data_IF_039622687501
#
_entry.id   IF_039622687501
#
_cell.length_a   1.000
_cell.length_b   1.000
_cell.length_c   1.000
_cell.angle_alpha   90.00
_cell.angle_beta   90.00
_cell.angle_gamma   90.00
#
_symmetry.space_group_name_H-M   'P 1'
#
loop_
_entity.id
_entity.type
_entity.pdbx_description
1 polymer ?
#
# COMPACT_ATOMS: atom_id res chain seq x y z
N UNK A 1 6.64 -33.23 24.05
CA UNK A 1 6.87 -31.50 25.31
C UNK A 1 8.80 -31.11 25.01
N UNK A 2 9.04 -29.83 24.66
CA UNK A 2 10.10 -29.95 24.28
C UNK A 2 10.67 -28.87 25.71
N UNK A 3 11.47 -29.24 26.42
CA UNK A 3 11.72 -28.60 28.20
C UNK A 3 13.03 -27.56 27.43
N UNK A 4 12.49 -26.71 27.82
CA UNK A 4 13.42 -25.52 27.52
C UNK A 4 14.54 -25.17 28.05
N UNK A 5 15.03 -26.13 29.51
CA UNK A 5 15.66 -26.12 30.62
C UNK A 5 17.28 -26.55 29.80
N UNK A 6 17.24 -27.26 28.72
CA UNK A 6 18.15 -28.30 28.27
C UNK A 6 19.10 -27.56 27.10
N UNK A 7 19.07 -26.16 27.08
CA UNK A 7 19.69 -25.37 26.64
C UNK A 7 21.22 -24.49 27.18
N UNK A 8 21.28 -25.24 28.49
CA UNK A 8 22.66 -24.72 29.08
C UNK A 8 23.59 -25.58 29.10
N UNK A 9 24.04 -25.95 28.30
CA UNK A 9 25.06 -26.92 27.87
C UNK A 9 26.76 -26.38 28.41
N UNK A 10 27.06 -26.37 29.36
CA UNK A 10 28.34 -25.38 29.74
C UNK A 10 29.21 -25.32 27.87
N UNK A 11 29.75 -24.08 27.85
CA UNK A 11 30.52 -23.98 26.56
C UNK A 11 31.77 -23.87 26.93
N UNK A 12 32.50 -25.37 26.32
CA UNK A 12 33.96 -25.56 26.19
C UNK A 12 35.03 -24.04 25.45
N UNK A 13 36.02 -23.52 26.49
CA UNK A 13 36.69 -22.35 25.38
C UNK A 13 37.22 -22.96 24.34
N UNK A 14 36.60 -22.58 22.81
CA UNK A 14 37.67 -23.15 21.91
C UNK A 14 38.53 -22.10 21.82
N UNK A 15 39.64 -22.82 21.43
CA UNK A 15 41.20 -22.26 21.39
C UNK A 15 41.24 -21.17 20.19
N UNK A 16 41.37 -19.33 20.53
CA UNK A 16 41.37 -19.00 19.45
C UNK A 16 42.33 -19.04 17.80
N UNK A 17 42.21 -19.77 16.41
CA UNK A 17 42.84 -19.79 15.39
C UNK A 17 43.37 -18.03 15.41
N UNK A 18 44.82 -17.72 15.13
CA UNK A 18 45.55 -16.60 14.89
C UNK A 18 44.33 -16.26 13.26
N UNK A 19 44.37 -15.09 13.09
CA UNK A 19 43.59 -13.90 12.38
C UNK A 19 44.71 -14.41 11.08
N UNK A 20 43.88 -14.16 10.03
CA UNK A 20 44.82 -14.30 8.34
C UNK A 20 45.26 -12.92 8.24
N UNK A 21 46.43 -12.88 7.41
CA UNK A 21 47.34 -11.60 7.44
C UNK A 21 46.37 -10.33 6.07
N UNK A 22 46.72 -9.08 6.70
CA UNK A 22 45.56 -8.39 5.90
C UNK A 22 46.00 -8.94 4.15
N UNK A 23 44.79 -8.60 3.43
CA UNK A 23 44.68 -8.55 1.89
C UNK A 23 45.80 -7.81 1.21
N UNK A 24 46.66 -7.46 0.05
CA UNK A 24 46.95 -6.77 -0.54
C UNK A 24 46.14 -5.96 -1.43
N UNK A 25 46.24 -4.43 -1.12
CA UNK A 25 45.42 -3.70 -2.19
C UNK A 25 45.61 -4.17 -3.69
N UNK A 26 44.49 -4.15 -4.48
CA UNK A 26 44.59 -4.80 -6.32
C UNK A 26 45.37 -3.27 -6.45
N UNK A 27 46.62 -3.10 -7.54
CA UNK A 27 46.74 -2.39 -8.17
C UNK A 27 45.54 -1.69 -8.90
N UNK A 28 46.02 -0.21 -9.34
CA UNK A 28 44.50 0.35 -9.81
C UNK A 28 45.01 -0.19 -11.66
N UNK A 29 43.29 -0.30 -11.80
CA UNK A 29 43.57 -0.36 -13.30
C UNK A 29 43.33 0.11 -13.98
N UNK A 30 43.90 0.28 -15.69
CA UNK A 30 44.20 1.02 -16.70
C UNK A 30 42.97 1.94 -17.04
N UNK A 31 42.83 2.62 -17.37
CA UNK A 31 41.80 3.41 -17.70
C UNK A 31 41.48 2.78 -19.41
N UNK A 32 40.15 2.35 -19.63
CA UNK A 32 39.63 2.19 -20.65
C UNK A 32 39.29 3.44 -21.57
N UNK A 33 39.38 3.44 -23.24
CA UNK A 33 39.00 4.52 -23.31
C UNK A 33 37.99 5.52 -23.88
N UNK A 34 37.50 6.22 -24.00
CA UNK A 34 36.23 7.51 -24.09
C UNK A 34 35.50 7.26 -25.31
N UNK A 35 34.77 6.84 -25.38
CA UNK A 35 33.55 6.59 -26.36
C UNK A 35 33.29 8.25 -26.53
N UNK A 36 33.09 8.62 -28.24
CA UNK A 36 33.15 10.00 -28.71
C UNK A 36 31.94 10.75 -28.09
N UNK A 37 31.65 12.05 -28.22
CA UNK A 37 30.61 12.86 -27.30
C UNK A 37 29.85 12.95 -28.52
N UNK A 38 28.84 12.31 -28.57
CA UNK A 38 27.53 12.90 -29.50
C UNK A 38 26.94 14.43 -29.42
N UNK A 39 26.98 14.94 -30.16
CA UNK A 39 26.29 15.86 -30.53
C UNK A 39 25.56 16.57 -30.28
N UNK A 40 25.20 18.19 -29.75
CA UNK A 40 23.79 18.63 -29.00
C UNK A 40 22.93 18.64 -29.86
N UNK A 41 21.93 18.33 -29.50
CA UNK A 41 20.16 17.92 -29.90
C UNK A 41 19.63 19.70 -30.27
N UNK A 42 19.46 20.01 -31.29
CA UNK A 42 19.18 21.54 -31.52
C UNK A 42 18.19 21.87 -30.64
N UNK A 43 18.07 22.84 -29.53
CA UNK A 43 16.74 23.43 -28.85
C UNK A 43 15.95 23.84 -30.08
N UNK A 44 14.76 23.43 -29.51
CA UNK A 44 13.39 23.74 -30.36
C UNK A 44 13.03 25.06 -29.28
N UNK A 45 12.67 26.11 -29.73
CA UNK A 45 11.44 27.57 -29.72
C UNK A 45 10.59 27.01 -28.79
N UNK A 46 10.21 27.35 -28.00
CA UNK A 46 8.83 27.26 -27.38
C UNK A 46 7.45 27.86 -28.24
N UNK A 47 6.05 27.47 -28.40
CA UNK A 47 5.59 27.96 -29.45
C UNK A 47 4.89 28.50 -28.30
N UNK A 48 4.25 29.63 -28.69
CA UNK A 48 3.27 30.74 -28.04
C UNK A 48 2.39 30.16 -27.38
N UNK A 49 1.96 30.58 -25.76
CA UNK A 49 0.47 29.85 -25.70
C UNK A 49 -0.55 31.00 -26.54
N UNK A 50 -1.93 29.91 -26.66
CA UNK A 50 -3.02 30.60 -27.12
C UNK A 50 -3.50 31.21 -26.04
N UNK A 51 -3.97 32.26 -26.05
CA UNK A 51 -4.64 33.41 -24.73
C UNK A 51 -6.03 33.38 -25.46
N UNK A 52 -6.62 32.58 -23.76
CA UNK A 52 -8.04 32.70 -24.29
C UNK A 52 -8.95 32.04 -24.42
N UNK A 53 -9.66 31.07 -23.71
CA UNK A 53 -10.62 30.07 -23.78
C UNK A 53 -11.29 30.31 -22.50
N UNK A 54 -12.56 30.94 -22.37
CA UNK A 54 -13.49 31.01 -21.65
C UNK A 54 -13.47 29.98 -20.35
N UNK A 55 -13.58 30.49 -19.13
CA UNK A 55 -13.95 29.08 -17.88
C UNK A 55 -15.11 28.67 -18.47
N UNK A 56 -15.33 27.67 -18.77
CA UNK A 56 -16.28 26.60 -19.41
C UNK A 56 -16.77 26.04 -18.20
N UNK A 57 -17.92 25.93 -17.95
CA UNK A 57 -18.88 25.61 -16.59
C UNK A 57 -18.38 24.15 -16.11
N UNK A 58 -18.57 23.85 -14.99
CA UNK A 58 -17.55 22.84 -14.36
C UNK A 58 -18.84 21.36 -14.17
N UNK A 59 -19.31 21.07 -15.46
CA UNK A 59 -20.42 20.42 -15.87
C UNK A 59 -19.88 19.69 -17.01
N UNK A 60 -18.76 18.81 -16.47
CA UNK A 60 -18.84 17.80 -17.67
C UNK A 60 -19.45 16.79 -17.58
N UNK A 61 -19.97 16.36 -18.50
CA UNK A 61 -21.33 14.75 -18.05
C UNK A 61 -20.66 13.54 -17.89
N UNK A 62 -21.18 13.52 -16.08
CA UNK A 62 -20.78 12.33 -15.62
C UNK A 62 -20.92 11.32 -16.78
N UNK A 63 -20.05 10.26 -16.86
CA UNK A 63 -20.30 8.65 -17.71
C UNK A 63 -21.16 8.04 -16.71
N UNK A 64 -22.02 7.18 -17.83
CA UNK A 64 -23.26 6.55 -17.55
C UNK A 64 -22.20 5.42 -16.46
N UNK A 65 -21.02 5.34 -16.28
CA UNK A 65 -20.39 3.74 -15.79
C UNK A 65 -20.41 4.40 -14.18
N UNK A 66 -19.89 6.03 -14.07
CA UNK A 66 -19.74 6.88 -12.90
C UNK A 66 -21.20 6.53 -12.44
N UNK A 67 -22.06 7.29 -12.63
CA UNK A 67 -23.45 7.13 -12.86
C UNK A 67 -24.23 5.75 -11.87
N UNK A 68 -23.56 4.91 -12.49
CA UNK A 68 -23.88 3.56 -11.55
C UNK A 68 -23.46 3.22 -10.73
N UNK A 69 -22.26 3.38 -10.54
CA UNK A 69 -21.44 3.23 -9.92
C UNK A 69 -21.83 3.75 -8.20
N UNK A 70 -22.29 5.48 -8.37
CA UNK A 70 -22.81 6.22 -7.19
C UNK A 70 -24.57 5.50 -7.30
N UNK A 71 -24.90 5.15 -7.82
CA UNK A 71 -26.49 4.18 -7.19
C UNK A 71 -25.91 3.11 -7.00
N UNK A 72 -25.49 2.42 -7.20
CA UNK A 72 -24.65 0.82 -6.20
C UNK A 72 -24.21 1.21 -5.22
N UNK A 73 -23.69 2.52 -4.85
CA UNK A 73 -22.80 2.61 -3.10
C UNK A 73 -24.17 3.22 -2.57
N UNK A 74 -25.56 3.80 -3.25
CA UNK A 74 -26.19 4.69 -2.33
C UNK A 74 -27.04 3.53 -1.80
N UNK A 75 -26.75 2.24 -2.19
CA UNK A 75 -27.76 1.17 -1.85
C UNK A 75 -27.18 0.33 -1.11
N UNK A 76 -25.83 0.36 -0.35
CA UNK A 76 -24.82 -0.87 0.18
C UNK A 76 -25.08 -0.52 1.59
N UNK A 77 -25.94 -1.66 2.42
CA UNK A 77 -25.85 -1.76 3.72
C UNK A 77 -24.56 -1.76 4.23
N UNK A 78 -24.26 -1.02 5.45
CA UNK A 78 -23.03 -1.10 6.01
C UNK A 78 -22.84 -2.04 7.49
N UNK A 79 -24.20 -1.99 7.80
CA UNK A 79 -24.00 -3.14 8.92
C UNK A 79 -23.23 -4.30 9.44
N UNK A 80 -22.88 -5.09 8.07
CA UNK A 80 -22.08 -6.11 8.24
C UNK A 80 -20.38 -5.74 7.57
N UNK A 81 -20.56 -4.39 7.50
CA UNK A 81 -18.70 -4.11 7.31
C UNK A 81 -18.94 -3.55 8.76
N UNK A 82 -19.01 -2.79 9.49
CA UNK A 82 -19.03 -2.47 10.52
C UNK A 82 -18.66 -3.52 11.50
N UNK A 83 -19.64 -4.82 11.66
CA UNK A 83 -19.52 -6.02 12.00
C UNK A 83 -17.88 -6.69 12.00
N UNK A 84 -17.52 -6.36 10.93
CA UNK A 84 -16.65 -7.21 10.12
C UNK A 84 -15.23 -6.51 11.10
N UNK A 85 -15.30 -5.21 10.85
CA UNK A 85 -14.27 -4.46 11.48
C UNK A 85 -14.25 -4.47 12.99
N UNK A 86 -15.89 -4.81 13.66
CA UNK A 86 -15.74 -4.54 15.25
C UNK A 86 -14.86 -6.05 15.11
N UNK A 87 -15.08 -7.31 14.61
CA UNK A 87 -14.14 -8.49 14.52
C UNK A 87 -12.97 -8.26 14.88
N UNK A 88 -12.29 -7.54 13.54
CA UNK A 88 -11.15 -7.20 13.30
C UNK A 88 -10.28 -6.36 14.46
N UNK A 89 -10.74 -5.85 14.62
CA UNK A 89 -10.53 -4.69 15.64
C UNK A 89 -10.32 -5.39 17.15
N UNK A 90 -11.33 -6.63 18.00
CA UNK A 90 -11.19 -7.68 18.66
C UNK A 90 -10.15 -7.92 18.93
N UNK A 91 -9.35 -8.10 20.03
CA UNK A 91 -8.55 -9.24 20.49
C UNK A 91 -8.92 -10.37 20.64
N UNK A 92 -8.40 -11.55 19.67
CA UNK A 92 -8.32 -12.86 19.57
C UNK A 92 -7.89 -13.57 21.01
N UNK A 93 -8.61 -14.07 21.86
CA UNK A 93 -7.81 -14.51 22.64
C UNK A 93 -6.82 -15.42 22.42
N UNK A 94 -5.98 -16.12 23.01
CA UNK A 94 -4.46 -17.01 22.47
C UNK A 94 -5.59 -19.10 22.24
N UNK A 95 -6.19 -18.78 22.80
CA UNK A 95 -6.52 -20.23 22.68
C UNK A 95 -7.77 -20.41 21.73
N UNK A 96 -8.43 -18.84 21.03
CA UNK A 96 -9.10 -19.11 19.84
C UNK A 96 -8.68 -19.39 18.75
N UNK A 97 -7.28 -19.00 18.58
CA UNK A 97 -6.54 -19.34 17.61
C UNK A 97 -6.28 -20.71 16.64
N UNK A 98 -7.26 -20.89 16.00
CA UNK A 98 -6.83 -22.63 15.20
C UNK A 98 -5.36 -22.40 14.63
N UNK A 99 -5.06 -23.52 14.31
CA UNK A 99 -4.20 -24.08 13.77
C UNK A 99 -4.19 -23.99 12.58
N UNK A 100 -3.15 -23.15 11.58
CA UNK A 100 -3.23 -23.17 9.88
C UNK A 100 -2.69 -24.37 9.25
N UNK A 101 -3.17 -25.58 8.61
CA UNK A 101 -2.60 -26.46 8.16
C UNK A 101 -2.70 -25.87 6.45
N UNK A 102 -1.24 -25.66 6.06
CA UNK A 102 -0.82 -24.96 5.29
C UNK A 102 -0.47 -26.94 3.83
N UNK A 103 -0.70 -27.59 3.25
CA UNK A 103 -0.80 -28.21 2.03
C UNK A 103 0.35 -27.83 1.38
N UNK A 104 0.81 -26.46 0.92
CA UNK A 104 1.81 -26.42 -0.01
C UNK A 104 3.21 -26.57 0.55
N UNK A 105 3.69 -27.18 -0.34
CA UNK A 105 5.65 -27.48 -0.34
C UNK A 105 6.15 -26.15 -1.42
N UNK A 106 6.86 -25.74 -0.38
CA UNK A 106 7.22 -24.36 -0.50
C UNK A 106 8.88 -24.79 -1.38
N UNK A 107 9.34 -25.89 -1.55
CA UNK A 107 10.52 -26.52 -1.72
C UNK A 107 10.53 -26.94 -3.15
N UNK A 108 9.40 -26.59 -4.23
CA UNK A 108 9.18 -26.63 -5.06
C UNK A 108 9.80 -25.37 -6.32
N UNK A 109 10.42 -24.72 -5.76
CA UNK A 109 10.79 -23.43 -6.54
C UNK A 109 11.55 -23.38 -7.73
N UNK A 110 11.95 -24.47 -8.01
CA UNK A 110 13.26 -24.98 -9.00
C UNK A 110 12.98 -25.69 -9.76
N UNK A 111 12.54 -25.63 -11.05
CA UNK A 111 12.66 -24.25 -11.82
C UNK A 111 11.59 -23.44 -11.61
N UNK A 112 12.29 -21.75 -11.84
CA UNK A 112 11.03 -20.85 -11.68
C UNK A 112 9.94 -21.42 -13.02
N UNK A 113 8.88 -21.04 -12.72
CA UNK A 113 7.26 -20.86 -13.51
C UNK A 113 7.69 -19.26 -13.86
N UNK A 114 7.54 -18.14 -12.92
CA UNK A 114 7.39 -16.96 -12.94
C UNK A 114 8.39 -16.15 -12.48
N UNK A 115 9.43 -15.95 -13.23
CA UNK A 115 10.64 -15.54 -12.54
C UNK A 115 10.17 -13.95 -12.63
N UNK A 116 9.26 -13.34 -13.23
CA UNK A 116 9.05 -11.90 -12.54
C UNK A 116 7.87 -12.06 -11.12
N UNK A 117 7.12 -12.50 -10.52
CA UNK A 117 7.24 -13.16 -9.41
C UNK A 117 8.09 -13.31 -8.15
N UNK A 118 9.13 -14.17 -8.62
CA UNK A 118 10.51 -14.17 -7.75
C UNK A 118 11.61 -12.63 -7.78
N UNK A 119 11.61 -12.36 -8.91
CA UNK A 119 12.05 -11.24 -8.74
C UNK A 119 11.57 -10.19 -7.82
N UNK A 120 10.10 -9.64 -7.93
CA UNK A 120 9.31 -8.89 -6.91
C UNK A 120 9.88 -9.43 -5.63
N UNK A 121 9.53 -10.54 -5.26
CA UNK A 121 10.08 -11.25 -3.78
C UNK A 121 11.24 -11.00 -3.36
N UNK A 122 12.59 -10.61 -4.33
CA UNK A 122 13.92 -10.18 -3.82
C UNK A 122 13.67 -8.58 -3.47
N UNK A 123 13.34 -8.35 -4.54
CA UNK A 123 12.70 -6.39 -4.30
C UNK A 123 12.47 -6.30 -3.29
N UNK A 124 11.05 -6.66 -2.61
CA UNK A 124 10.40 -6.87 -1.38
C UNK A 124 11.34 -6.90 -0.36
N UNK A 125 12.23 -8.53 -0.58
CA UNK A 125 12.95 -8.50 0.83
C UNK A 125 14.37 -7.71 0.99
N UNK A 126 14.16 -6.32 -0.57
CA UNK A 126 15.66 -5.79 -0.27
C UNK A 126 15.03 -4.30 0.52
N UNK A 127 13.91 -4.00 0.36
CA UNK A 127 13.18 -2.69 0.88
C UNK A 127 12.74 -3.36 2.29
N UNK A 128 13.82 -2.90 3.46
CA UNK A 128 13.74 -3.43 4.57
C UNK A 128 13.27 -2.19 5.41
N UNK A 129 12.65 -2.18 6.57
CA UNK A 129 12.66 -1.09 7.53
C UNK A 129 11.74 -1.20 8.81
N UNK A 130 11.94 -0.61 10.11
CA UNK A 130 11.17 -0.71 10.95
C UNK A 130 10.61 0.74 11.54
N UNK A 131 9.48 0.37 12.37
CA UNK A 131 8.63 1.60 12.87
C UNK A 131 9.80 2.22 13.78
N UNK A 132 10.29 1.72 15.01
CA UNK A 132 11.22 2.20 16.15
C UNK A 132 12.00 2.98 15.07
N UNK A 133 12.85 2.78 14.57
CA UNK A 133 14.06 3.67 13.84
C UNK A 133 13.97 4.98 12.95
N UNK A 134 12.01 5.23 13.05
CA UNK A 134 11.94 6.51 12.59
C UNK A 134 11.32 6.98 14.02
N UNK A 135 12.18 8.10 14.19
CA UNK A 135 12.32 9.93 14.77
C UNK A 135 11.39 10.33 14.97
N UNK A 136 10.36 10.15 16.58
CA UNK A 136 8.89 10.62 16.66
C UNK A 136 9.01 11.86 17.18
N UNK A 137 10.43 12.19 17.72
CA UNK A 137 10.30 13.35 18.78
C UNK A 137 9.94 15.16 18.63
N UNK A 138 10.28 15.13 16.85
CA UNK A 138 9.53 16.75 16.65
C UNK A 138 7.77 16.37 16.50
N UNK A 139 7.29 15.01 15.94
CA UNK A 139 5.93 15.08 15.87
C UNK A 139 5.55 15.16 17.47
N UNK A 140 6.30 14.59 18.57
CA UNK A 140 5.71 14.60 19.66
C UNK A 140 5.10 15.96 20.38
N UNK A 141 6.46 16.69 20.18
CA UNK A 141 6.35 18.38 20.05
C UNK A 141 5.22 18.76 19.28
N UNK A 142 5.49 18.94 18.84
CA UNK A 142 4.64 20.03 17.62
C UNK A 142 2.82 19.26 17.71
N UNK A 143 2.82 17.81 18.18
CA UNK A 143 1.42 17.29 18.48
C UNK A 143 0.92 17.64 19.79
N UNK A 144 1.78 18.11 20.34
CA UNK A 144 1.56 18.87 22.15
C UNK A 144 1.37 19.84 22.20
N UNK A 145 1.72 20.73 21.05
CA UNK A 145 1.72 22.11 21.32
C UNK A 145 0.05 22.21 20.30
N UNK A 146 -0.56 23.56 21.40
CA UNK A 146 -1.63 23.40 20.78
C UNK A 146 -1.88 24.47 19.54
N UNK A 147 -0.86 25.90 18.91
CA UNK A 147 -0.46 26.00 18.32
C UNK A 147 0.14 25.60 16.86
N UNK A 148 0.82 24.06 17.10
CA UNK A 148 1.41 23.63 16.24
C UNK A 148 0.67 23.02 15.03
N UNK A 149 -0.46 22.62 15.45
CA UNK A 149 -1.49 21.55 13.99
C UNK A 149 -2.37 22.50 14.07
N UNK A 150 -3.39 23.05 13.19
CA UNK A 150 -4.51 23.22 13.32
C UNK A 150 -5.94 22.07 13.50
N UNK A 151 -6.85 22.49 13.97
CA UNK A 151 -8.14 21.20 13.96
C UNK A 151 -7.93 20.53 12.78
N UNK A 152 -8.07 20.81 11.76
CA UNK A 152 -7.65 20.16 10.73
C UNK A 152 -6.90 19.36 10.13
N UNK A 153 -5.73 19.65 10.60
CA UNK A 153 -4.34 18.98 10.34
C UNK A 153 -4.24 17.53 11.59
N UNK A 154 -4.86 17.91 12.62
CA UNK A 154 -4.90 16.88 13.56
C UNK A 154 -6.13 15.92 13.32
N UNK A 155 -7.38 16.12 12.72
CA UNK A 155 -8.13 15.44 12.10
C UNK A 155 -7.74 14.46 11.24
N UNK A 156 -7.10 15.19 9.98
CA UNK A 156 -6.26 14.31 9.35
C UNK A 156 -4.93 13.45 10.20
N UNK A 157 -4.49 13.59 10.88
CA UNK A 157 -3.92 12.73 11.08
C UNK A 157 -4.20 11.32 11.82
N UNK A 158 -5.38 11.88 13.30
CA UNK A 158 -6.43 11.17 13.39
C UNK A 158 -6.94 10.16 12.75
N UNK A 159 -7.58 9.86 11.54
CA UNK A 159 -8.64 9.66 10.77
C UNK A 159 -7.51 8.95 9.73
N UNK A 160 -7.14 9.40 9.27
CA UNK A 160 -5.67 8.59 8.48
C UNK A 160 -5.43 7.12 9.38
N UNK A 161 -4.92 7.64 10.54
CA UNK A 161 -4.16 5.89 11.83
C UNK A 161 -5.33 5.50 11.66
N UNK A 162 -6.63 6.13 12.15
CA UNK A 162 -7.86 5.07 12.36
C UNK A 162 -8.27 4.41 10.91
N UNK A 163 -8.15 4.73 10.08
CA UNK A 163 -8.94 4.34 8.79
C UNK A 163 -7.47 2.95 8.40
N UNK A 164 -5.89 3.48 8.53
CA UNK A 164 -5.51 2.57 8.14
C UNK A 164 -4.79 1.21 9.30
N UNK A 165 -4.83 1.76 10.06
CA UNK A 165 -4.87 0.39 11.22
C UNK A 165 -6.26 -0.60 11.40
N UNK A 166 -7.30 -0.11 10.76
CA UNK A 166 -8.33 -1.10 10.62
C UNK A 166 -7.94 -1.84 9.11
N UNK A 167 -7.86 -1.24 7.92
CA UNK A 167 -8.09 -1.56 6.71
C UNK A 167 -6.45 -2.47 6.67
N UNK A 168 -5.48 -1.89 7.21
CA UNK A 168 -4.56 -3.65 7.04
C UNK A 168 -5.18 -4.87 7.88
N UNK A 169 -5.40 -4.91 8.50
CA UNK A 169 -5.95 -5.90 9.30
C UNK A 169 -7.20 -6.85 8.11
N UNK A 170 -8.02 -5.97 7.94
CA UNK A 170 -8.21 -6.63 6.66
C UNK A 170 -7.70 -7.20 5.50
N UNK A 171 -7.08 -6.15 5.04
CA UNK A 171 -6.06 -7.05 4.03
C UNK A 171 -4.61 -7.96 4.37
N UNK A 172 -4.44 -8.03 5.78
CA UNK A 172 -3.72 -9.12 6.11
C UNK A 172 -4.36 -10.73 6.13
N UNK A 173 -5.55 -10.26 7.20
CA UNK A 173 -6.69 -11.74 6.80
C UNK A 173 -6.93 -12.31 5.06
N UNK A 174 -7.46 -11.36 4.18
CA UNK A 174 -7.21 -12.08 2.80
C UNK A 174 -6.39 -12.14 2.21
N UNK A 175 -5.28 -12.08 2.66
CA UNK A 175 -4.11 -12.23 1.99
C UNK A 175 -3.50 -14.16 2.40
N UNK A 176 -4.07 -14.26 3.88
CA UNK A 176 -3.84 -15.33 4.35
C UNK A 176 -4.67 -16.31 4.45
N UNK A 177 -5.72 -16.08 4.36
CA UNK A 177 -7.40 -16.47 4.37
C UNK A 177 -7.48 -17.22 3.07
N UNK A 178 -6.92 -16.88 2.14
CA UNK A 178 -8.16 -16.48 0.55
C UNK A 178 -6.91 -16.29 -0.18
N UNK A 179 -6.17 -15.32 -0.43
CA UNK A 179 -4.90 -15.30 -1.63
C UNK A 179 -3.95 -15.96 -1.37
N UNK A 180 -3.18 -16.78 -0.71
CA UNK A 180 -1.98 -17.32 -0.20
C UNK A 180 -2.57 -19.11 -0.56
N UNK A 181 -4.02 -19.25 0.10
CA UNK A 181 -4.47 -20.32 -0.36
C UNK A 181 -4.70 -20.99 -2.00
N UNK A 182 -5.41 -19.42 -2.58
CA UNK A 182 -5.64 -19.97 -3.90
C UNK A 182 -4.97 -19.67 -5.27
N UNK A 183 -4.19 -19.17 -4.70
CA UNK A 183 -2.46 -19.29 -6.09
C UNK A 183 -1.61 -20.11 -5.57
N UNK A 184 -1.63 -21.08 -6.00
CA UNK A 184 -0.36 -22.45 -5.90
C UNK A 184 0.67 -22.20 -6.36
N UNK A 185 1.01 -21.07 -7.04
CA UNK A 185 2.13 -21.10 -7.35
C UNK A 185 3.83 -20.63 -6.60
N UNK A 186 4.73 -21.75 -6.31
CA UNK A 186 5.65 -21.36 -5.20
C UNK A 186 6.01 -19.97 -5.41
N UNK A 187 6.84 -19.15 -6.16
CA UNK A 187 7.14 -17.87 -6.53
C UNK A 187 6.19 -16.64 -6.15
N UNK A 188 5.03 -16.76 -6.56
CA UNK A 188 3.94 -15.96 -6.13
C UNK A 188 3.43 -16.17 -4.65
N UNK A 189 3.32 -17.44 -3.91
CA UNK A 189 3.35 -17.67 -2.64
C UNK A 189 4.62 -17.17 -1.53
N UNK A 190 5.74 -16.93 -2.25
CA UNK A 190 6.98 -16.44 -1.75
C UNK A 190 6.62 -14.76 -1.24
N UNK A 191 6.34 -14.09 -2.53
CA UNK A 191 5.53 -13.03 -2.55
C UNK A 191 4.52 -12.57 -1.66
N UNK A 192 3.67 -13.24 -1.62
CA UNK A 192 2.35 -12.99 -0.88
C UNK A 192 2.68 -13.26 0.80
N UNK A 193 3.65 -14.44 1.68
CA UNK A 193 4.14 -14.59 2.40
C UNK A 193 4.86 -12.89 3.05
N UNK A 194 5.62 -12.56 1.74
CA UNK A 194 6.59 -11.55 2.54
C UNK A 194 5.50 -10.14 2.31
N UNK A 195 4.82 -9.72 1.69
CA UNK A 195 3.46 -8.78 1.57
C UNK A 195 2.75 -9.31 3.05
N UNK A 196 2.21 -10.36 3.25
CA UNK A 196 2.07 -10.61 5.05
C UNK A 196 2.67 -10.05 5.82
N UNK A 197 3.96 -9.94 5.45
CA UNK A 197 4.94 -9.73 6.60
C UNK A 197 4.99 -8.11 6.86
N UNK A 198 5.43 -7.53 5.37
CA UNK A 198 5.21 -5.92 5.39
C UNK A 198 3.71 -5.59 6.24
N UNK A 199 2.51 -6.01 6.34
CA UNK A 199 1.03 -5.68 6.58
C UNK A 199 1.41 -5.87 8.32
N UNK A 200 2.13 -6.73 8.91
CA UNK A 200 2.58 -6.72 9.99
C UNK A 200 3.22 -5.37 10.59
N UNK A 201 4.05 -4.82 9.93
CA UNK A 201 5.24 -3.71 9.70
C UNK A 201 4.07 -2.32 9.74
N UNK A 202 3.16 -2.23 9.06
CA UNK A 202 2.30 -1.32 8.48
C UNK A 202 1.44 -1.26 9.67
N UNK A 203 0.91 -2.25 10.55
CA UNK A 203 0.22 -2.42 11.33
C UNK A 203 1.09 -1.90 12.65
N UNK A 204 2.42 -2.23 12.85
CA UNK A 204 3.13 -1.73 14.28
C UNK A 204 3.35 -0.51 13.79
N UNK A 205 3.44 0.19 12.46
CA UNK A 205 3.84 1.42 12.34
C UNK A 205 3.01 2.12 12.69
N UNK A 206 1.97 2.15 12.18
CA UNK A 206 0.44 2.74 13.15
C UNK A 206 0.11 2.87 14.56
N UNK A 207 0.65 1.20 14.93
CA UNK A 207 0.41 1.37 16.44
C UNK A 207 1.63 2.40 17.50
N UNK A 208 2.57 2.39 16.48
CA UNK A 208 3.99 3.23 17.45
C UNK A 208 3.51 4.41 16.95
N UNK A 209 3.07 5.22 16.10
CA UNK A 209 2.36 6.69 15.92
C UNK A 209 1.94 7.28 16.61
N UNK A 210 0.58 6.21 17.17
CA UNK A 210 -0.60 6.45 18.12
C UNK A 210 0.13 6.33 19.83
N UNK A 211 0.78 5.31 19.91
CA UNK A 211 1.62 5.48 21.00
C UNK A 211 2.45 6.80 21.61
N UNK A 212 3.66 7.06 20.66
CA UNK A 212 4.24 8.23 20.30
C UNK A 212 3.83 9.64 20.91
N UNK A 213 1.76 9.73 19.73
CA UNK A 213 1.70 11.06 20.18
C UNK A 213 0.68 10.89 21.04
N UNK A 214 0.46 9.74 22.04
CA UNK A 214 -0.48 9.51 23.04
C UNK A 214 -1.92 9.80 22.81
N UNK A 215 -1.89 9.50 21.86
CA UNK A 215 -3.53 9.20 21.21
C UNK A 215 -4.04 8.25 22.24
N UNK A 216 -5.45 8.42 22.20
CA UNK A 216 -6.29 7.37 23.12
C UNK A 216 -6.63 6.20 21.79
N UNK A 217 -6.00 5.10 21.82
CA UNK A 217 -6.30 4.64 21.22
C UNK A 217 -7.48 3.21 20.63
N UNK A 218 -8.76 3.64 21.86
CA UNK A 218 -9.93 3.37 22.06
C UNK A 218 -10.75 4.49 21.28
N UNK A 219 -10.59 5.67 21.08
CA UNK A 219 -10.78 6.86 19.99
C UNK A 219 -10.49 6.20 18.68
N UNK A 220 -9.33 6.14 18.40
CA UNK A 220 -8.64 5.85 17.24
C UNK A 220 -9.01 4.51 16.52
N UNK A 221 -8.78 2.95 17.11
CA UNK A 221 -9.71 2.43 16.70
C UNK A 221 -10.99 2.34 16.53
N UNK A 222 -11.61 2.80 17.16
CA UNK A 222 -13.13 3.05 16.94
C UNK A 222 -13.55 4.28 15.98
N UNK A 223 -12.75 4.60 14.95
CA UNK A 223 -12.91 5.93 14.00
C UNK A 223 -14.28 5.54 13.09
N UNK A 224 -13.90 3.71 12.88
CA UNK A 224 -15.08 3.57 11.41
C UNK A 224 -16.21 3.96 11.97
N UNK A 225 -16.54 3.93 13.16
CA UNK A 225 -18.32 4.18 13.65
C UNK A 225 -18.28 5.77 13.61
N UNK A 226 -17.66 6.12 13.64
CA UNK A 226 -17.89 7.94 13.35
C UNK A 226 -17.33 8.63 12.07
N UNK A 227 -17.14 7.48 11.18
CA UNK A 227 -16.59 7.55 10.03
C UNK A 227 -17.16 7.02 9.10
N UNK A 228 -18.84 7.32 8.39
CA UNK A 228 -19.72 6.46 7.55
C UNK A 228 -18.77 6.35 6.26
N UNK A 229 -17.63 7.26 6.09
CA UNK A 229 -17.45 6.83 4.24
C UNK A 229 -16.06 5.70 4.99
N UNK A 230 -15.61 5.04 6.18
CA UNK A 230 -14.95 3.79 6.31
C UNK A 230 -15.70 2.86 6.45
N UNK A 231 -16.85 2.97 7.13
CA UNK A 231 -17.95 1.86 7.35
C UNK A 231 -18.28 1.02 5.72
N UNK A 232 -18.54 1.98 4.73
CA UNK A 232 -18.54 1.79 3.90
C UNK A 232 -17.99 1.07 3.03
N UNK A 233 -16.77 1.51 3.17
CA UNK A 233 -14.67 1.03 2.10
C UNK A 233 -14.66 -0.43 2.73
N UNK A 234 -14.69 -0.97 4.18
CA UNK A 234 -15.40 -1.87 4.58
C UNK A 234 -16.12 -2.89 4.35
N UNK A 235 -17.14 -2.50 4.07
CA UNK A 235 -19.03 -3.68 3.55
C UNK A 235 -18.51 -3.74 1.89
N UNK A 236 -17.67 -2.55 1.40
CA UNK A 236 -17.78 -2.95 -0.22
C UNK A 236 -16.42 -3.99 -0.44
N UNK A 237 -15.23 -3.85 0.54
CA UNK A 237 -14.31 -4.63 0.07
C UNK A 237 -14.80 -6.33 0.64
N UNK A 238 -15.52 -6.28 1.75
CA UNK A 238 -16.07 -7.87 1.92
C UNK A 238 -16.62 -8.25 1.61
N UNK A 239 -17.66 -7.76 0.41
CA UNK A 239 -18.58 -8.55 -0.54
C UNK A 239 -17.75 -9.26 -1.28
N UNK A 240 -16.51 -8.94 -1.84
CA UNK A 240 -15.32 -9.61 -2.31
C UNK A 240 -14.45 -10.67 -2.10
N UNK A 241 -14.57 -10.34 -0.53
CA UNK A 241 -13.42 -11.30 0.59
C UNK A 241 -13.95 -12.34 1.00
N UNK A 242 -15.14 -12.07 1.61
CA UNK A 242 -15.74 -13.14 2.56
C UNK A 242 -15.88 -14.90 2.08
N UNK A 243 -16.24 -15.05 0.55
CA UNK A 243 -16.89 -16.15 -0.22
C UNK A 243 -15.36 -16.72 -0.35
N UNK A 244 -14.62 -16.06 -0.57
CA UNK A 244 -12.87 -16.57 -0.61
C UNK A 244 -12.52 -16.74 0.68
N UNK A 245 -13.26 -16.71 1.44
CA UNK A 245 -12.32 -17.12 2.95
C UNK A 245 -12.56 -18.21 3.86
N UNK A 246 -14.02 -18.94 3.22
CA UNK A 246 -14.24 -19.76 3.22
C UNK A 246 -13.17 -21.08 3.08
N UNK A 247 -12.96 -21.56 3.78
CA UNK A 247 -11.99 -23.15 3.70
C UNK A 247 -12.21 -23.92 2.79
N UNK A 248 -13.62 -24.23 2.51
CA UNK A 248 -14.46 -25.16 1.55
C UNK A 248 -14.26 -24.49 0.31
N UNK A 249 -14.00 -23.24 -0.12
CA UNK A 249 -14.38 -22.38 -1.26
C UNK A 249 -12.82 -22.78 -2.14
N UNK A 250 -13.24 -23.68 -3.30
CA UNK A 250 -12.09 -24.14 -4.31
C UNK A 250 -12.65 -23.31 -5.63
N UNK A 251 -11.45 -23.08 -6.38
CA UNK A 251 -11.49 -22.70 -7.63
C UNK A 251 -11.11 -23.76 -8.64
N UNK A 252 -11.82 -23.78 -9.90
CA UNK A 252 -11.59 -24.70 -11.29
C UNK A 252 -13.01 -24.85 -11.64
N UNK A 253 -14.28 -23.92 -11.64
CA UNK A 253 -14.91 -23.59 -12.41
C UNK A 253 -14.85 -22.56 -13.14
N UNK A 254 -15.33 -22.11 -14.34
CA UNK A 254 -15.26 -20.58 -14.82
C UNK A 254 -16.49 -19.63 -14.28
N UNK A 255 -16.83 -19.92 -12.84
CA UNK A 255 -17.61 -18.91 -11.55
C UNK A 255 -16.88 -18.55 -10.50
N UNK A 256 -16.39 -19.63 -10.28
CA UNK A 256 -15.55 -19.79 -9.40
C UNK A 256 -14.17 -19.03 -9.59
N UNK A 257 -13.51 -19.49 -10.51
CA UNK A 257 -11.74 -18.57 -11.31
C UNK A 257 -12.70 -17.19 -11.14
N UNK A 258 -13.73 -16.28 -11.93
CA UNK A 258 -13.91 -15.72 -12.29
C UNK A 258 -14.23 -14.68 -10.63
N UNK A 259 -14.76 -15.42 -9.44
CA UNK A 259 -14.91 -14.68 -8.31
C UNK A 259 -13.54 -14.14 -7.61
N UNK A 260 -12.02 -15.57 -7.87
CA UNK A 260 -11.08 -15.12 -7.56
C UNK A 260 -10.28 -13.96 -7.88
N UNK A 261 -10.86 -13.76 -9.53
CA UNK A 261 -10.27 -12.65 -10.47
C UNK A 261 -10.49 -11.27 -9.92
N UNK A 262 -12.21 -11.16 -9.93
CA UNK A 262 -12.60 -10.20 -8.49
C UNK A 262 -11.98 -9.53 -7.22
N UNK A 263 -11.71 -10.81 -6.62
CA UNK A 263 -11.20 -10.68 -5.52
C UNK A 263 -9.62 -10.09 -5.18
N UNK A 264 -9.64 -10.43 -6.64
CA UNK A 264 -7.84 -10.16 -6.84
C UNK A 264 -7.79 -8.30 -7.22
N UNK A 265 -8.75 -8.30 -8.24
CA UNK A 265 -8.76 -7.14 -8.65
C UNK A 265 -9.53 -6.08 -7.59
N UNK A 266 -10.56 -6.27 -6.98
CA UNK A 266 -10.95 -5.59 -5.21
C UNK A 266 -10.01 -4.92 -4.43
N UNK A 267 -8.84 -6.34 -3.87
CA UNK A 267 -8.13 -6.35 -3.42
C UNK A 267 -6.36 -5.08 -3.82
N UNK A 268 -6.21 -5.73 -4.96
CA UNK A 268 -4.78 -4.73 -5.10
C UNK A 268 -5.51 -3.53 -5.35
N UNK A 269 -6.26 -3.55 -6.67
CA UNK A 269 -6.79 -2.58 -7.44
C UNK A 269 -7.29 -1.52 -7.13
N UNK A 270 -8.34 -1.70 -5.64
CA UNK A 270 -8.82 -0.94 -5.17
C UNK A 270 -8.63 -0.72 -3.33
N UNK A 271 -8.48 -1.82 -2.87
CA UNK A 271 -8.06 -1.09 -1.79
C UNK A 271 -6.65 -1.17 -1.53
N UNK A 272 -5.74 -1.73 -1.94
CA UNK A 272 -4.21 -1.04 -1.98
C UNK A 272 -3.82 -0.29 -3.08
N UNK A 273 -4.52 -0.28 -4.29
CA UNK A 273 -4.50 0.49 -5.33
C UNK A 273 -5.32 2.33 -5.40
N UNK A 274 -6.64 2.38 -4.29
CA UNK A 274 -7.26 3.18 -4.38
C UNK A 274 -7.68 3.84 -3.33
N UNK A 275 -7.78 3.08 -1.82
CA UNK A 275 -8.58 3.73 -0.90
C UNK A 275 -7.48 3.69 0.23
N UNK A 276 -6.31 3.58 0.08
CA UNK A 276 -4.71 4.19 0.84
C UNK A 276 -4.63 5.66 0.30
N UNK A 277 -4.88 5.94 -0.77
CA UNK A 277 -4.40 7.26 -1.63
C UNK A 277 -4.60 8.28 -1.17
N UNK A 278 -5.60 8.61 -0.68
CA UNK A 278 -6.23 10.02 0.01
C UNK A 278 -5.09 10.00 1.28
N UNK A 279 -5.56 9.01 1.94
CA UNK A 279 -4.54 9.60 3.65
C UNK A 279 -2.94 9.31 3.22
N UNK A 280 -2.52 8.57 1.91
CA UNK A 280 -1.03 9.15 1.91
C UNK A 280 -0.87 10.16 1.40
N UNK A 281 -1.57 10.84 0.79
CA UNK A 281 -1.63 12.12 -0.11
C UNK A 281 -1.62 13.29 1.02
N UNK A 282 -3.01 12.83 2.04
CA UNK A 282 -2.75 14.12 3.32
C UNK A 282 -1.45 14.32 3.97
N UNK A 283 -1.09 13.28 4.86
CA UNK A 283 0.19 12.77 5.34
C UNK A 283 1.39 13.71 4.39
N UNK A 284 1.56 12.75 3.73
CA UNK A 284 2.96 13.14 2.73
C UNK A 284 2.88 14.93 2.33
N UNK A 285 1.52 15.18 2.56
CA UNK A 285 1.90 16.79 2.07
C UNK A 285 1.89 17.64 3.13
N UNK A 286 1.83 17.05 4.30
CA UNK A 286 2.02 18.09 6.01
C UNK A 286 3.60 17.60 5.94
N UNK A 287 4.08 16.28 5.86
CA UNK A 287 5.72 16.38 5.84
C UNK A 287 6.17 17.48 5.07
N UNK A 288 6.01 17.14 3.64
CA UNK A 288 6.55 18.70 2.66
C UNK A 288 6.40 19.64 3.38
N UNK A 289 5.60 19.87 4.41
CA UNK A 289 5.20 21.27 5.08
C UNK A 289 5.94 21.22 5.80
N UNK A 290 7.01 20.19 6.52
CA UNK A 290 7.88 20.56 8.00
C UNK A 290 6.60 19.73 9.04
N UNK A 291 5.93 19.29 9.02
CA UNK A 291 4.59 19.01 9.66
C UNK A 291 4.56 17.66 10.03
N UNK A 292 4.38 17.04 11.01
CA UNK A 292 4.54 15.43 11.40
C UNK A 292 5.49 14.99 10.40
N UNK A 293 6.54 14.85 10.53
CA UNK A 293 7.49 14.78 9.65
C UNK A 293 7.91 12.98 10.15
N UNK A 294 8.17 12.24 11.32
CA UNK A 294 8.14 11.69 11.73
C UNK A 294 6.96 10.24 10.93
N UNK A 295 5.34 11.03 11.27
CA UNK A 295 4.56 10.03 10.42
C UNK A 295 4.55 9.78 8.99
N UNK A 296 5.27 11.26 8.78
CA UNK A 296 5.28 11.35 7.04
C UNK A 296 6.31 9.97 6.60
N UNK A 297 7.45 9.97 7.32
CA UNK A 297 8.63 9.22 6.95
C UNK A 297 7.97 7.58 7.30
N UNK A 298 6.74 7.16 8.29
CA UNK A 298 6.30 6.02 8.32
C UNK A 298 5.59 5.83 7.04
N UNK A 299 4.89 6.81 6.43
CA UNK A 299 3.93 6.36 5.43
C UNK A 299 4.30 6.34 4.33
N UNK A 300 5.73 7.15 4.08
CA UNK A 300 6.68 7.02 3.07
C UNK A 300 6.91 5.16 2.42
N UNK A 301 7.42 4.67 3.83
CA UNK A 301 7.77 3.26 3.68
C UNK A 301 6.44 2.75 3.51
N UNK A 302 5.57 3.04 4.33
CA UNK A 302 4.41 1.84 3.51
C UNK A 302 3.74 1.90 2.05
N UNK A 303 3.94 3.76 1.83
CA UNK A 303 3.18 3.37 0.39
C UNK A 303 4.36 2.82 -0.88
N UNK A 304 5.63 2.78 -0.27
CA UNK A 304 6.27 1.97 -1.66
C UNK A 304 6.30 0.57 -1.47
N UNK A 305 5.61 0.21 0.15
CA UNK A 305 5.14 -1.59 -0.03
C UNK A 305 3.93 -1.57 -0.74
N UNK A 306 3.07 -0.27 -0.46
CA UNK A 306 1.90 -0.55 -1.29
C UNK A 306 1.73 -0.73 -2.95
N UNK A 307 2.84 0.33 -3.10
CA UNK A 307 2.96 0.47 -4.92
C UNK A 307 3.50 -0.79 -5.12
N UNK A 308 4.74 -1.46 -4.39
CA UNK A 308 5.18 -3.30 -4.73
C UNK A 308 4.33 -3.87 -4.55
N UNK A 309 2.72 -4.01 -3.95
CA UNK A 309 1.82 -4.88 -3.55
C UNK A 309 0.90 -4.45 -4.99
N UNK A 310 0.45 -3.43 -5.17
CA UNK A 310 -0.87 -3.06 -5.99
C UNK A 310 0.32 -3.97 -7.43
N UNK A 311 1.79 -3.31 -7.73
CA UNK A 311 2.06 -3.87 -9.43
C UNK A 311 2.19 -5.53 -8.81
N UNK A 312 2.33 -6.50 -7.92
CA UNK A 312 2.39 -7.73 -8.24
C UNK A 312 1.22 -8.08 -8.48
N UNK A 313 0.02 -7.64 -7.80
CA UNK A 313 -1.68 -7.88 -8.21
C UNK A 313 -2.18 -7.49 -9.42
N UNK A 314 -1.34 -6.43 -9.81
CA UNK A 314 -1.38 -6.30 -11.23
C UNK A 314 -0.82 -7.36 -12.31
N UNK A 315 0.13 -7.98 -12.06
CA UNK A 315 1.00 -8.77 -12.81
C UNK A 315 0.39 -10.22 -12.66
N UNK A 316 -0.43 -10.28 -11.68
CA UNK A 316 -1.01 -11.89 -11.03
C UNK A 316 -2.13 -11.35 -11.69
N UNK A 317 -2.89 -10.50 -11.76
CA UNK A 317 -4.32 -10.28 -12.54
C UNK A 317 -4.19 -10.83 -14.36
N UNK A 318 -3.14 -10.29 -14.73
CA UNK A 318 -2.95 -9.98 -16.25
C UNK A 318 -2.06 -11.24 -16.49
N UNK A 319 -1.52 -12.01 -15.87
CA UNK A 319 -1.01 -13.02 -15.87
C UNK A 319 -1.90 -14.36 -15.71
N UNK A 320 -3.39 -13.92 -15.08
CA UNK A 320 -4.22 -15.33 -14.85
C UNK A 320 -5.05 -14.52 -16.35
N UNK A 321 -5.60 -13.33 -16.92
CA UNK A 321 -5.73 -12.86 -18.35
C UNK A 321 -5.34 -13.49 -19.25
N UNK A 322 -3.73 -13.67 -19.30
CA UNK A 322 -2.98 -14.66 -21.02
C UNK A 322 -3.14 -16.38 -20.58
N UNK A 323 -3.02 -16.61 -19.52
CA UNK A 323 -3.52 -17.58 -19.14
C UNK A 323 -4.93 -18.62 -19.39
N UNK A 324 -5.85 -17.56 -19.39
CA UNK A 324 -7.28 -17.71 -19.11
C UNK A 324 -8.00 -17.33 -19.87
N UNK A 325 -8.04 -16.84 -21.18
CA UNK A 325 -8.61 -15.53 -21.51
C UNK A 325 -10.27 -15.81 -21.58
N UNK A 326 -10.42 -16.91 -21.25
CA UNK A 326 -12.23 -16.93 -21.12
C UNK A 326 -12.89 -16.22 -20.32
N UNK A 327 -12.03 -15.70 -18.96
CA UNK A 327 -12.38 -15.57 -17.68
C UNK A 327 -12.50 -13.65 -18.07
N UNK A 328 -11.60 -13.34 -19.03
CA UNK A 328 -11.47 -11.68 -19.57
C UNK A 328 -12.73 -11.50 -20.41
N UNK A 329 -14.06 -12.00 -20.15
CA UNK A 329 -14.88 -11.06 -21.29
C UNK A 329 -15.74 -9.65 -21.38
N UNK A 330 -16.51 -9.67 -21.56
CA UNK A 330 -17.06 -8.48 -21.59
C UNK A 330 -17.75 -8.13 -20.22
N UNK A 331 -18.29 -9.22 -19.81
CA UNK A 331 -19.28 -8.94 -18.40
C UNK A 331 -18.13 -8.71 -17.26
N UNK A 332 -17.17 -9.48 -17.36
CA UNK A 332 -16.05 -9.27 -16.35
C UNK A 332 -15.31 -7.91 -16.87
N UNK A 333 -14.60 -7.44 -17.73
CA UNK A 333 -14.53 -5.84 -18.08
C UNK A 333 -15.48 -4.88 -17.68
N UNK A 334 -16.38 -5.04 -17.45
CA UNK A 334 -18.03 -4.11 -17.13
C UNK A 334 -17.38 -4.49 -15.76
N UNK A 335 -17.40 -5.47 -14.80
CA UNK A 335 -17.54 -5.29 -13.57
C UNK A 335 -16.34 -4.96 -12.86
N UNK A 336 -15.04 -5.19 -13.45
CA UNK A 336 -13.93 -4.72 -12.96
C UNK A 336 -13.68 -3.17 -13.41
N UNK A 337 -14.46 -2.35 -13.79
CA UNK A 337 -14.31 -0.98 -14.28
C UNK A 337 -15.24 -0.71 -13.58
N UNK A 338 -16.56 -1.35 -13.32
CA UNK A 338 -17.05 -0.79 -12.14
C UNK A 338 -16.76 -0.93 -10.39
N UNK A 339 -15.93 -2.00 -10.33
CA UNK A 339 -15.59 -2.26 -9.25
C UNK A 339 -14.39 -0.84 -8.91
N UNK A 340 -13.80 -0.22 -9.88
CA UNK A 340 -12.82 0.55 -9.72
C UNK A 340 -13.87 2.04 -9.37
N UNK A 341 -14.83 2.12 -10.22
CA UNK A 341 -15.67 3.41 -9.99
C UNK A 341 -15.97 3.58 -8.64
N UNK A 342 -16.98 2.67 -8.60
CA UNK A 342 -17.23 2.33 -7.32
C UNK A 342 -16.00 2.72 -5.92
N UNK A 343 -14.66 1.95 -5.59
CA UNK A 343 -13.76 2.56 -5.16
C UNK A 343 -13.29 3.61 -5.28
N UNK A 344 -13.19 4.67 -6.45
CA UNK A 344 -13.25 5.88 -6.26
C UNK A 344 -13.96 6.64 -6.00
N UNK A 345 -15.41 6.37 -6.07
CA UNK A 345 -16.54 7.34 -5.26
C UNK A 345 -16.61 7.16 -3.61
N UNK A 346 -16.60 6.21 -2.95
CA UNK A 346 -15.86 5.62 -1.79
C UNK A 346 -15.05 6.42 -0.92
N UNK A 347 -13.56 6.40 -2.09
CA UNK A 347 -12.67 7.40 -1.63
C UNK A 347 -12.92 9.05 -1.64
N UNK A 348 -13.26 9.31 -2.80
CA UNK A 348 -13.64 11.03 -2.81
C UNK A 348 -14.80 11.14 -1.20
N UNK A 349 -15.37 10.46 -1.04
CA UNK A 349 -16.31 10.86 -0.41
C UNK A 349 -15.69 10.70 1.51
N UNK A 350 -15.03 9.55 1.46
CA UNK A 350 -14.27 9.72 2.49
C UNK A 350 -13.17 10.93 2.70
N UNK A 351 -12.41 11.52 1.76
CA UNK A 351 -11.23 12.50 1.23
C UNK A 351 -12.02 13.90 1.90
N UNK A 352 -13.55 14.05 1.45
CA UNK A 352 -14.46 14.93 1.62
C UNK A 352 -14.65 15.50 3.07
N UNK A 353 -14.82 13.65 3.94
CA UNK A 353 -15.28 13.67 5.02
C UNK A 353 -14.07 14.15 6.00
N UNK A 354 -12.74 13.84 5.61
CA UNK A 354 -11.60 13.69 6.39
C UNK A 354 -11.37 15.47 6.23
N UNK A 355 -11.31 16.04 5.42
CA UNK A 355 -10.76 16.96 5.05
C UNK A 355 -11.82 18.30 3.91
N UNK A 356 -13.13 18.64 5.28
CA UNK A 356 -14.10 19.43 4.76
C UNK A 356 -13.71 20.80 4.28
N UNK A 357 -12.89 21.35 4.66
CA UNK A 357 -12.59 22.56 5.18
C UNK A 357 -10.96 23.01 4.04
N UNK A 358 -10.46 21.74 3.86
CA UNK A 358 -9.19 21.94 2.85
C UNK A 358 -8.09 22.30 4.17
N UNK A 359 -6.69 21.87 3.80
CA UNK A 359 -5.68 22.55 4.51
C UNK A 359 -4.85 23.21 3.45
N UNK A 360 -3.22 24.11 3.31
CA UNK A 360 -2.35 24.29 2.56
C UNK A 360 -2.37 23.61 1.54
N UNK A 361 -2.73 23.72 0.55
CA UNK A 361 -1.92 23.41 -0.62
C UNK A 361 -3.13 22.34 -1.14
N UNK A 362 -4.10 21.59 -0.24
CA UNK A 362 -4.85 20.48 -0.60
C UNK A 362 -6.43 20.91 -0.21
N UNK A 363 -7.61 20.67 -0.85
CA UNK A 363 -8.72 20.72 -0.66
C UNK A 363 -9.12 19.19 -1.79
N UNK A 364 -10.46 19.21 -1.54
CA UNK A 364 -11.90 18.18 -1.47
C UNK A 364 -11.57 17.84 -3.13
N UNK A 365 -11.91 18.95 -3.73
CA UNK A 365 -11.30 19.44 -5.50
C UNK A 365 -10.23 18.79 -6.13
N UNK A 366 -9.30 18.70 -5.62
CA UNK A 366 -8.13 18.47 -5.93
C UNK A 366 -7.65 17.05 -5.62
N UNK A 367 -8.40 16.65 -4.39
CA UNK A 367 -8.28 15.21 -4.36
C UNK A 367 -9.31 14.21 -4.75
N UNK A 368 -10.41 14.71 -5.68
CA UNK A 368 -11.27 14.12 -6.32
C UNK A 368 -10.59 14.12 -7.83
N UNK A 369 -9.80 15.29 -8.15
CA UNK A 369 -9.24 15.39 -9.30
C UNK A 369 -7.85 14.25 -9.12
N UNK A 370 -7.08 13.93 -8.39
CA UNK A 370 -6.54 13.38 -7.60
C UNK A 370 -6.70 11.69 -7.85
N UNK A 371 -7.93 10.75 -7.13
CA UNK A 371 -8.10 9.76 -7.03
C UNK A 371 -9.01 9.09 -8.69
N UNK A 372 -9.50 10.41 -9.64
CA UNK A 372 -9.79 10.39 -10.66
C UNK A 372 -8.71 10.03 -11.79
N UNK A 373 -7.61 10.68 -11.53
CA UNK A 373 -6.13 10.00 -12.46
C UNK A 373 -5.60 8.45 -11.72
N UNK A 374 -5.77 8.53 -10.55
CA UNK A 374 -5.39 7.22 -9.93
C UNK A 374 -6.55 6.34 -10.25
N UNK A 375 -7.49 6.57 -10.48
CA UNK A 375 -8.35 5.61 -10.63
C UNK A 375 -8.11 5.18 -12.44
N UNK A 376 -8.10 6.44 -13.24
CA UNK A 376 -7.63 6.22 -14.69
C UNK A 376 -6.22 5.40 -15.13
N UNK A 377 -4.91 5.76 -13.93
CA UNK A 377 -4.03 4.72 -13.94
C UNK A 377 -4.07 3.22 -13.20
N UNK A 378 -5.25 2.84 -12.51
CA UNK A 378 -5.45 1.23 -12.63
C UNK A 378 -6.52 0.95 -13.45
N UNK A 379 -7.17 1.21 -14.12
CA UNK A 379 -7.57 1.16 -15.25
C UNK A 379 -7.08 0.46 -16.51
N UNK A 380 -5.84 1.48 -16.68
CA UNK A 380 -5.04 1.32 -17.88
C UNK A 380 -4.15 0.19 -17.83
N UNK A 381 -3.74 -0.25 -16.15
CA UNK A 381 -3.41 -1.27 -15.96
C UNK A 381 -3.89 -2.82 -16.36
N UNK A 382 -5.00 -2.67 -16.44
CA UNK A 382 -5.50 -4.10 -16.37
C UNK A 382 -6.71 -3.90 -17.92
N UNK A 383 -5.83 -2.61 -18.71
CA UNK A 383 -6.26 -2.93 -20.18
C UNK A 383 -7.74 -2.16 -20.40
N UNK A 384 -8.40 -1.73 -19.56
CA UNK A 384 -9.35 -0.63 -19.98
C UNK A 384 -9.35 0.34 -19.91
N UNK A 385 -10.13 1.35 -20.67
CA UNK A 385 -10.50 2.25 -21.25
C UNK A 385 -10.51 3.15 -19.98
N UNK A 386 -10.19 4.64 -19.97
CA UNK A 386 -10.10 5.93 -19.32
C UNK A 386 -11.79 6.23 -19.11
N UNK A 387 -12.39 5.97 -17.75
CA UNK A 387 -13.12 6.67 -17.53
C UNK A 387 -13.52 8.71 -17.11
N UNK A 388 -12.53 9.05 -16.68
CA UNK A 388 -12.37 10.37 -16.31
C UNK A 388 -11.60 11.40 -17.32
N UNK A 389 -12.06 11.52 -18.37
CA UNK A 389 -11.39 12.15 -19.41
C UNK A 389 -10.83 13.54 -19.07
N UNK A 390 -9.39 13.75 -19.56
CA UNK A 390 -8.74 15.21 -19.19
C UNK A 390 -8.44 15.62 -18.17
N UNK A 391 -8.45 14.67 -17.18
CA UNK A 391 -7.95 14.57 -15.67
C UNK A 391 -6.90 14.82 -15.67
N UNK A 392 -6.12 15.72 -14.91
CA UNK A 392 -4.70 16.13 -14.60
C UNK A 392 -4.35 15.90 -13.18
N UNK A 393 -2.77 14.94 -13.12
CA UNK A 393 -2.14 14.84 -11.53
C UNK A 393 -1.67 16.45 -10.75
N UNK A 394 -3.02 16.50 -9.90
CA UNK A 394 -2.74 17.73 -9.14
C UNK A 394 -1.49 17.55 -8.30
N UNK A 395 -1.14 16.20 -7.94
CA UNK A 395 0.13 15.86 -6.94
C UNK A 395 1.17 15.52 -7.77
N UNK A 396 2.18 16.35 -8.84
CA UNK A 396 2.81 15.53 -9.56
C UNK A 396 4.18 14.70 -8.47
N UNK A 397 4.40 15.34 -7.79
CA UNK A 397 5.38 14.86 -6.56
C UNK A 397 4.97 13.26 -5.53
N UNK A 398 3.53 13.27 -5.95
CA UNK A 398 2.88 11.91 -5.26
C UNK A 398 3.75 10.59 -6.32
N UNK A 399 3.45 10.82 -7.91
CA UNK A 399 4.09 9.79 -8.98
C UNK A 399 5.63 9.91 -8.55
N UNK A 400 6.48 11.24 -8.34
CA UNK A 400 7.90 10.68 -7.99
C UNK A 400 8.06 9.98 -6.79
N UNK A 401 7.18 9.82 -6.11
CA UNK A 401 7.64 9.29 -4.28
C UNK A 401 7.14 7.65 -5.02
N UNK A 402 5.98 7.67 -6.14
CA UNK A 402 5.60 6.16 -5.93
C UNK A 402 6.48 5.50 -7.83
N UNK A 403 7.16 6.23 -8.24
CA UNK A 403 8.09 5.94 -9.45
C UNK A 403 9.44 5.82 -9.34
N UNK A 404 9.54 6.39 -8.08
CA UNK A 404 11.30 6.32 -8.20
C UNK A 404 11.34 4.71 -7.52
N UNK A 405 12.04 4.15 -8.59
CA UNK A 405 12.71 2.93 -8.12
C UNK A 405 14.18 3.41 -7.58
N UNK A 406 14.26 3.84 -5.73
CA UNK A 406 14.96 3.81 -5.19
C UNK A 406 15.50 2.68 -5.13
N UNK A 407 15.86 1.40 -5.39
CA UNK A 407 16.76 0.91 -4.90
C UNK A 407 18.16 1.08 -4.24
N UNK A 408 17.95 1.63 -2.74
CA UNK A 408 18.76 1.55 -2.26
C UNK A 408 18.89 0.52 -1.45
N UNK A 409 19.83 -0.34 -2.24
CA UNK A 409 20.00 -1.61 -0.89
C UNK A 409 20.77 -0.99 0.60
N UNK A 410 20.38 -1.65 1.13
CA UNK A 410 21.06 -1.44 2.57
C UNK A 410 22.44 -1.36 2.92
N UNK A 411 23.23 -2.75 1.85
CA UNK A 411 24.81 -2.57 2.18
C UNK A 411 25.20 -1.47 1.14
N UNK A 412 24.62 -0.61 0.38
CA UNK A 412 25.36 0.18 -0.89
C UNK A 412 25.17 1.41 -0.62
N UNK A 413 24.01 1.64 0.09
CA UNK A 413 24.20 3.17 0.98
C UNK A 413 23.64 3.00 2.60
N UNK A 414 25.06 3.26 3.33
CA UNK A 414 24.85 3.99 5.24
C UNK A 414 23.57 4.66 4.41
N UNK A 415 22.34 4.37 4.88
CA UNK A 415 21.24 5.73 5.31
C UNK A 415 21.72 6.34 5.82
N UNK A 416 22.43 7.88 5.44
CA UNK A 416 22.75 8.30 5.70
C UNK A 416 21.78 9.62 6.72
N UNK A 417 20.58 9.30 6.80
CA UNK A 417 19.71 9.30 7.41
C UNK A 417 19.46 8.74 8.65
N UNK A 418 19.96 7.67 9.25
CA UNK A 418 20.38 7.95 10.64
C UNK A 418 20.94 8.39 11.33
N UNK A 419 20.40 9.12 11.80
CA UNK A 419 20.92 9.80 13.04
C UNK A 419 20.71 8.98 14.04
N UNK A 420 21.77 8.20 13.94
CA UNK A 420 21.81 7.55 15.83
C UNK A 420 21.33 8.51 16.73
N UNK A 421 20.50 8.63 17.68
CA UNK A 421 20.39 9.70 18.29
C UNK A 421 21.67 8.96 19.32
N UNK A 422 22.89 10.75 19.26
CA UNK A 422 23.69 10.47 19.72
C UNK A 422 23.87 11.42 20.90
N UNK A 423 23.04 10.98 22.14
CA UNK A 423 22.83 11.04 23.48
C UNK A 423 22.91 9.87 23.91
N UNK A 424 23.48 8.97 24.41
CA UNK A 424 24.11 7.73 25.11
C UNK A 424 24.70 7.73 25.84
N UNK A 425 24.80 9.16 27.05
CA UNK A 425 26.05 8.91 27.85
C UNK A 425 25.70 8.66 28.90
N UNK A 426 26.53 7.23 29.13
CA UNK A 426 26.58 6.30 30.67
C UNK A 426 27.01 7.16 31.29
#
# INVERSE_FOLDING_TARGET
MLNWDDFHAEEKPVARQPAPPPAQEPAPAAAAPSAPAAAPAARAEPAAAPTGAGRGSDDAPVSDAVARARASLEKMDVSEGVAELEGAAGRVQVDDKRMINCRADLNQLVPFKYDWAWQKYLDGCSNHWMPQEVNMSADVALWKNPEGLTDDERRIVKRSLGFFSTADSLVANNLVLAVYRLITNPECRQYILRQSFEEAIHTHAYQYCIESLGMDEGEIFNMYRELPAVAKKAQWGIQYTREMSDPEFKTGTVETDKALLENLIAFYCVLEGIFFYCGFTQILSMGRRNKMTGVAEQFQYILRDESMHVNFGVDVINQIKIENPHLWDAQMRDKATQMILEGTELEIQYARDTMPRGVLGMNAKMMEEYLQFIANRRLAQLGLPEQFKGVENPFPWMSEIMDLRKEKNFFETRVIEYQTGGSLSW
#
